data_IF_935885778728
#
_entry.id   IF_935885778728
#
_cell.length_a   1.000
_cell.length_b   1.000
_cell.length_c   1.000
_cell.angle_alpha   90.00
_cell.angle_beta   90.00
_cell.angle_gamma   90.00
#
_symmetry.space_group_name_H-M   'P 1'
#
loop_
_entity.id
_entity.type
_entity.pdbx_description
1 polymer ?
#
# COMPACT_ATOMS: atom_id res chain seq x y z
N UNK A 1 9.03 24.27 8.52
CA UNK A 1 9.35 23.15 8.30
C UNK A 1 8.74 21.87 8.21
N UNK A 2 8.10 21.73 6.78
CA UNK A 2 7.24 20.66 6.55
C UNK A 2 7.76 20.01 5.65
N UNK A 3 8.56 19.10 6.25
CA UNK A 3 9.69 17.82 5.59
C UNK A 3 9.14 16.40 6.37
N UNK A 4 8.99 15.51 5.47
CA UNK A 4 8.78 13.82 6.12
C UNK A 4 7.32 14.01 6.02
N UNK A 5 7.45 13.26 4.25
CA UNK A 5 5.96 11.90 3.82
C UNK A 5 6.03 11.72 5.25
N UNK A 6 3.95 11.63 5.35
CA UNK A 6 3.46 10.59 6.44
C UNK A 6 3.63 9.46 5.98
N UNK A 7 3.41 9.12 4.25
CA UNK A 7 3.62 7.68 4.16
C UNK A 7 5.01 6.89 4.19
N UNK A 8 4.98 5.87 5.04
CA UNK A 8 6.35 5.02 4.51
C UNK A 8 6.03 3.87 4.49
N UNK A 9 7.35 3.38 3.49
CA UNK A 9 7.40 2.17 3.54
C UNK A 9 8.10 0.92 4.22
N UNK A 10 7.71 -0.30 4.26
CA UNK A 10 8.52 -1.41 4.71
C UNK A 10 8.24 -2.60 3.80
N UNK A 11 9.06 -2.74 3.16
CA UNK A 11 9.03 -4.07 2.60
C UNK A 11 9.06 -5.00 3.22
N UNK A 12 8.89 -6.52 2.80
CA UNK A 12 8.60 -8.15 3.98
C UNK A 12 9.03 -8.88 2.23
N UNK A 13 9.14 -9.57 2.75
CA UNK A 13 9.41 -10.92 2.61
C UNK A 13 7.78 -11.43 2.14
N UNK A 14 7.17 -11.44 3.43
CA UNK A 14 5.49 -11.68 3.72
C UNK A 14 5.44 -10.77 4.12
N UNK A 15 4.23 -10.47 3.81
CA UNK A 15 2.88 -9.31 4.82
C UNK A 15 2.83 -9.56 5.95
N UNK A 16 3.27 -8.53 6.93
CA UNK A 16 2.85 -8.72 8.26
C UNK A 16 1.10 -9.00 8.69
N UNK A 17 0.92 -9.45 10.30
CA UNK A 17 -0.07 -9.47 10.54
C UNK A 17 -1.35 -8.63 9.84
N UNK A 18 -0.49 -7.61 10.71
CA UNK A 18 -1.73 -6.39 10.77
C UNK A 18 -2.06 -5.62 9.39
N UNK A 19 -1.00 -5.90 8.23
CA UNK A 19 -1.14 -5.57 6.86
C UNK A 19 -2.06 -6.38 6.50
N UNK A 20 -2.21 -7.70 6.65
CA UNK A 20 -3.44 -9.05 6.09
C UNK A 20 -4.42 -8.57 6.20
N UNK A 21 -4.66 -7.82 6.85
CA UNK A 21 -6.00 -7.18 7.72
C UNK A 21 -6.65 -6.32 6.54
N UNK A 22 -6.25 -5.99 5.66
CA UNK A 22 -6.43 -5.41 4.43
C UNK A 22 -6.73 -6.26 3.34
N UNK A 23 -6.27 -7.42 3.17
CA UNK A 23 -6.90 -8.14 2.20
C UNK A 23 -7.98 -9.20 2.46
N UNK A 24 -8.83 -9.82 1.62
CA UNK A 24 -9.61 -10.69 1.66
C UNK A 24 -9.49 -11.76 2.36
N UNK A 25 -10.28 -11.80 3.73
CA UNK A 25 -10.12 -13.01 4.38
C UNK A 25 -8.31 -13.51 4.70
N UNK A 26 -7.75 -12.32 4.52
CA UNK A 26 -6.13 -12.16 5.13
C UNK A 26 -5.20 -12.78 3.93
N UNK A 27 -6.02 -13.35 2.83
CA UNK A 27 -5.16 -14.15 1.83
C UNK A 27 -4.30 -13.49 1.62
N UNK A 28 -2.78 -13.53 1.07
CA UNK A 28 -2.05 -12.81 -0.65
C UNK A 28 -2.85 -13.32 -2.17
N UNK A 29 -2.38 -12.57 -2.68
CA UNK A 29 -2.71 -12.86 -4.24
C UNK A 29 -2.10 -14.28 -4.87
N UNK A 30 -2.93 -14.63 -5.02
CA UNK A 30 -2.04 -16.12 -5.82
C UNK A 30 -2.11 -15.67 -7.70
N UNK A 31 -1.18 -16.49 -7.83
CA UNK A 31 -0.44 -16.38 -9.38
C UNK A 31 -0.10 -14.73 -9.52
N UNK A 32 0.22 -14.01 -8.63
CA UNK A 32 1.09 -13.12 -8.80
C UNK A 32 2.49 -12.98 -7.98
N UNK A 33 3.32 -14.13 -9.15
CA UNK A 33 4.67 -14.04 -8.41
C UNK A 33 5.91 -14.17 -9.57
N UNK A 34 6.95 -13.06 -8.85
CA UNK A 34 8.23 -12.29 -9.89
C UNK A 34 9.07 -11.59 -8.95
N UNK A 35 10.42 -11.82 -9.53
CA UNK A 35 11.44 -11.38 -8.98
C UNK A 35 11.72 -9.64 -8.92
N UNK A 36 10.74 -9.20 -9.49
CA UNK A 36 10.21 -7.91 -9.47
C UNK A 36 9.24 -7.43 -8.74
N UNK A 37 8.63 -8.29 -8.27
CA UNK A 37 7.68 -8.13 -7.39
C UNK A 37 8.01 -7.74 -5.39
N UNK A 38 7.67 -6.65 -5.39
CA UNK A 38 7.90 -6.10 -3.85
C UNK A 38 6.23 -6.03 -3.11
N UNK A 39 6.29 -6.70 -1.87
CA UNK A 39 5.20 -6.97 -0.83
C UNK A 39 5.28 -5.81 -0.22
N UNK A 40 4.48 -4.48 0.00
CA UNK A 40 4.14 -3.38 0.29
C UNK A 40 3.30 -3.27 1.06
N UNK A 41 3.59 -3.31 2.69
CA UNK A 41 2.44 -2.36 3.53
C UNK A 41 2.95 -0.93 3.74
N UNK A 42 1.45 -0.70 3.26
CA UNK A 42 1.49 0.99 3.67
C UNK A 42 0.74 1.89 4.49
N UNK A 43 1.71 2.47 4.97
CA UNK A 43 1.66 3.25 6.39
C UNK A 43 1.27 4.78 6.67
N UNK A 44 0.46 4.96 6.91
CA UNK A 44 0.46 6.61 7.31
C UNK A 44 0.58 6.53 8.82
N UNK A 45 1.80 7.70 9.06
CA UNK A 45 1.67 8.02 10.07
C UNK A 45 2.08 6.81 11.58
N UNK A 46 2.89 6.44 10.65
CA UNK A 46 3.39 4.71 11.42
C UNK A 46 2.22 4.01 11.06
N UNK A 47 0.97 4.22 11.02
CA UNK A 47 -0.20 3.11 10.78
C UNK A 47 -0.38 2.44 10.03
N UNK A 48 -0.54 1.13 9.69
CA UNK A 48 -0.82 0.21 8.07
C UNK A 48 -2.26 0.65 8.11
N UNK A 49 -2.12 0.78 6.10
CA UNK A 49 -3.88 1.47 5.80
C UNK A 49 -3.98 0.78 5.22
N UNK A 50 -3.09 0.25 3.84
CA UNK A 50 -3.72 -0.75 2.75
C UNK A 50 -2.23 -1.92 2.39
N UNK A 51 -2.01 -2.42 1.52
CA UNK A 51 -1.59 -3.21 0.98
C UNK A 51 -1.01 -3.13 -0.89
N UNK A 52 0.18 -2.90 -0.96
CA UNK A 52 0.36 -3.30 -2.44
C UNK A 52 1.46 -4.30 -3.06
N UNK A 53 1.29 -4.65 -3.71
CA UNK A 53 2.11 -5.32 -4.57
C UNK A 53 2.54 -4.88 -5.68
N UNK A 54 4.00 -4.65 -5.97
CA UNK A 54 4.35 -2.98 -6.62
C UNK A 54 5.37 -4.02 -7.37
N UNK A 55 5.41 -3.87 -8.69
CA UNK A 55 6.58 -4.83 -9.58
C UNK A 55 7.59 -3.03 -10.22
N UNK A 56 8.53 -3.58 -9.58
CA UNK A 56 9.48 -2.61 -9.45
C UNK A 56 9.89 -2.39 -11.12
N UNK A 57 10.74 -3.28 -11.98
CA UNK A 57 10.83 -3.09 -13.05
C UNK A 57 9.95 -2.21 -13.88
N UNK A 58 7.91 -2.41 -14.03
CA UNK A 58 7.82 -1.82 -14.77
C UNK A 58 6.86 -0.61 -13.69
N UNK A 59 6.97 -0.37 -12.54
CA UNK A 59 7.16 0.91 -11.81
C UNK A 59 5.86 0.76 -11.25
N UNK A 60 4.92 -0.32 -11.06
CA UNK A 60 3.34 0.08 -11.24
C UNK A 60 3.07 -0.66 -10.10
N UNK A 61 2.08 -0.80 -9.55
CA UNK A 61 1.04 -0.98 -8.41
C UNK A 61 0.30 -2.61 -9.25
N UNK A 62 1.00 -3.88 -9.34
CA UNK A 62 -0.18 -5.01 -10.31
C UNK A 62 -1.24 -5.26 -8.97
N UNK A 63 -1.21 -5.06 -7.52
CA UNK A 63 -1.95 -5.66 -6.73
C UNK A 63 -1.99 -4.34 -5.93
N UNK A 64 -3.67 -3.79 -5.21
CA UNK A 64 -3.70 -3.25 -4.19
C UNK A 64 -5.12 -3.88 -3.40
N UNK A 65 -4.83 -3.68 -1.43
CA UNK A 65 -5.94 -3.83 -1.26
C UNK A 65 -5.94 -3.27 0.34
N UNK A 66 -7.45 -2.52 0.07
CA UNK A 66 -7.62 -1.64 1.41
C UNK A 66 -9.15 -2.10 1.59
N UNK A 67 -9.35 -2.01 3.06
CA UNK A 67 -10.53 -2.04 3.96
C UNK A 67 -11.42 -0.61 4.02
N UNK A 68 -12.48 -0.85 2.90
CA UNK A 68 -14.05 0.14 2.76
C UNK A 68 -14.32 0.45 3.68
N UNK A 69 -14.09 1.14 4.19
CA UNK A 69 -15.07 1.71 5.88
C UNK A 69 -16.06 2.50 4.92
N UNK A 70 -17.44 2.29 5.08
CA UNK A 70 -18.77 2.90 4.46
C UNK A 70 -18.46 4.06 4.45
N UNK A 71 -18.76 4.88 3.49
CA UNK A 71 -18.45 6.16 3.42
C UNK A 71 -20.12 6.78 3.50
N UNK A 72 -20.37 8.19 4.15
CA UNK A 72 -21.98 9.22 3.77
C UNK A 72 -22.17 9.24 2.14
N UNK A 73 -21.37 8.65 1.28
CA UNK A 73 -21.55 9.19 -0.12
C UNK A 73 -20.97 10.75 -0.58
N UNK A 74 -21.06 11.49 0.92
CA UNK A 74 -21.09 12.67 0.40
C UNK A 74 -19.45 13.50 0.85
N UNK A 75 -18.92 12.63 1.64
CA UNK A 75 -17.38 13.01 1.96
C UNK A 75 -16.25 12.33 0.42
N UNK A 76 -16.43 13.90 -0.63
CA UNK A 76 -14.87 13.75 -1.03
C UNK A 76 -13.64 13.85 -0.58
N UNK A 77 -12.07 13.62 -0.09
CA UNK A 77 -11.75 14.30 0.71
C UNK A 77 -10.98 15.00 0.15
N UNK A 78 -10.94 15.84 -0.10
CA UNK A 78 -9.76 17.69 -0.47
C UNK A 78 -8.12 17.05 -0.06
N UNK A 79 -7.83 16.17 -0.49
CA UNK A 79 -6.26 16.08 -0.76
C UNK A 79 -5.94 15.72 -1.63
N UNK A 80 -4.49 16.96 -1.95
CA UNK A 80 -4.20 16.21 -2.65
C UNK A 80 -3.46 15.60 -3.50
N UNK A 81 -3.52 14.96 -4.63
CA UNK A 81 -2.58 14.05 -5.52
C UNK A 81 -1.43 14.14 -4.75
N UNK A 82 -0.76 12.96 -4.20
CA UNK A 82 0.62 12.78 -3.38
C UNK A 82 1.38 11.52 -4.75
N UNK A 83 2.41 11.72 -5.16
CA UNK A 83 3.28 11.01 -5.64
C UNK A 83 3.78 10.26 -4.99
N UNK A 84 3.97 8.82 -5.25
CA UNK A 84 4.00 7.94 -4.30
C UNK A 84 5.94 7.66 -4.12
N UNK A 85 6.01 8.10 -3.04
CA UNK A 85 7.58 8.92 -3.27
C UNK A 85 8.50 7.56 -3.02
N UNK A 86 8.23 6.66 -3.41
CA UNK A 86 9.05 5.28 -2.18
C UNK A 86 9.88 4.65 -3.80
N UNK A 87 9.96 4.81 -4.91
CA UNK A 87 10.76 4.27 -6.19
C UNK A 87 11.79 5.23 -6.72
N UNK A 88 12.49 5.82 -6.21
CA UNK A 88 14.34 6.44 -6.36
C UNK A 88 15.18 5.59 -5.63
N UNK A 89 15.33 4.44 -6.26
CA UNK A 89 16.70 3.80 -5.59
C UNK A 89 17.03 3.11 -6.59
#
# INVERSE_FOLDING_TARGET
MWGLSAFQYKGFENYSPACREFMYMGTPPLGLEGKALKKICQRYNGKPRFVTLYDTFDHIPVYSAYTFKRSDGTKKVDVPWMYEPQFVS
#
